data_IF_622552064132
#
_entry.id   IF_622552064132
#
_cell.length_a   1.000
_cell.length_b   1.000
_cell.length_c   1.000
_cell.angle_alpha   90.00
_cell.angle_beta   90.00
_cell.angle_gamma   90.00
#
_symmetry.space_group_name_H-M   'P 1'
#
loop_
_entity.id
_entity.type
_entity.pdbx_description
1 polymer ?
#
# COMPACT_ATOMS: atom_id res chain seq x y z
N UNK A 1 -17.41 -12.29 -15.16
CA UNK A 1 -16.63 -11.75 -15.71
C UNK A 1 -15.27 -12.20 -16.23
N UNK A 2 -14.66 -12.21 -17.22
CA UNK A 2 -13.54 -12.98 -17.49
C UNK A 2 -12.39 -12.39 -16.69
N UNK A 3 -11.15 -13.68 -16.42
CA UNK A 3 -10.55 -13.22 -15.29
C UNK A 3 -9.35 -12.07 -15.92
N UNK A 4 -9.35 -12.15 -17.36
CA UNK A 4 -8.47 -10.48 -18.25
C UNK A 4 -8.93 -9.22 -17.47
N UNK A 5 -10.42 -9.37 -17.21
CA UNK A 5 -11.16 -8.18 -17.20
C UNK A 5 -10.62 -7.29 -15.18
N UNK A 6 -11.30 -8.91 -14.73
CA UNK A 6 -10.45 -8.83 -13.15
C UNK A 6 -9.55 -8.43 -12.94
N UNK A 7 -8.47 -9.12 -13.59
CA UNK A 7 -6.75 -8.32 -13.41
C UNK A 7 -6.63 -6.70 -13.41
N UNK A 8 -7.34 -6.65 -14.56
CA UNK A 8 -7.19 -5.11 -15.62
C UNK A 8 -7.94 -4.38 -14.40
N UNK A 9 -9.19 -5.01 -13.69
CA UNK A 9 -9.77 -3.94 -12.79
C UNK A 9 -9.15 -3.42 -11.36
N UNK A 10 -8.21 -5.07 -11.04
CA UNK A 10 -7.45 -5.12 -9.88
C UNK A 10 -6.46 -4.04 -9.32
N UNK A 11 -5.61 -4.36 -10.83
CA UNK A 11 -4.58 -3.55 -11.35
C UNK A 11 -4.85 -1.31 -11.38
N UNK A 12 -5.96 -1.70 -12.00
CA UNK A 12 -6.26 0.09 -12.05
C UNK A 12 -6.47 0.24 -10.72
N UNK A 13 -7.43 -0.02 -9.84
CA UNK A 13 -7.87 0.87 -8.18
C UNK A 13 -6.21 0.47 -7.55
N UNK A 14 -5.30 -0.69 -7.85
CA UNK A 14 -4.01 -0.84 -7.20
C UNK A 14 -3.41 0.41 -7.35
N UNK A 15 -2.97 0.61 -8.60
CA UNK A 15 -2.36 1.37 -9.13
C UNK A 15 -2.62 3.18 -8.97
N UNK A 16 -4.15 3.64 -9.20
CA UNK A 16 -4.22 4.47 -8.40
C UNK A 16 -4.24 4.84 -6.70
N UNK A 17 -4.29 4.31 -6.27
CA UNK A 17 -3.41 3.57 -4.39
C UNK A 17 -2.35 4.13 -4.03
N UNK A 18 -1.60 3.70 -5.21
CA UNK A 18 0.34 3.94 -5.17
C UNK A 18 0.82 5.30 -6.01
N UNK A 19 -0.23 5.35 -7.09
CA UNK A 19 0.65 6.68 -7.85
C UNK A 19 -0.33 7.78 -7.90
N UNK A 20 -1.69 7.51 -7.45
CA UNK A 20 -2.46 8.53 -7.32
C UNK A 20 -3.80 8.44 -8.54
N UNK A 21 -4.76 9.36 -8.42
CA UNK A 21 -6.05 9.10 -9.11
C UNK A 21 -5.52 9.71 -10.98
N UNK A 22 -6.18 9.03 -11.89
CA UNK A 22 -6.38 9.86 -13.18
C UNK A 22 -6.62 11.21 -13.56
N UNK A 23 -6.09 11.87 -14.49
CA UNK A 23 -6.77 13.53 -14.46
C UNK A 23 -8.20 13.05 -14.67
N UNK A 24 -9.01 12.24 -15.03
CA UNK A 24 -10.31 11.93 -15.47
C UNK A 24 -11.05 11.80 -14.26
N UNK A 25 -9.98 11.20 -12.69
CA UNK A 25 -11.09 11.10 -11.53
C UNK A 25 -10.48 9.83 -11.39
N UNK A 26 -11.10 9.09 -10.21
CA UNK A 26 -10.63 8.03 -9.54
C UNK A 26 -11.99 6.80 -9.03
N UNK A 27 -11.77 5.63 -8.93
CA UNK A 27 -12.28 4.97 -7.78
C UNK A 27 -12.45 4.86 -6.21
N UNK A 28 -11.32 5.76 -5.85
CA UNK A 28 -11.01 5.78 -4.45
C UNK A 28 -10.33 6.51 -4.43
N UNK A 29 -9.91 7.26 -4.78
CA UNK A 29 -9.22 8.51 -4.83
C UNK A 29 -10.04 9.93 -5.34
N UNK A 30 -9.48 11.04 -4.84
CA UNK A 30 -10.25 12.14 -5.54
C UNK A 30 -9.30 12.84 -7.15
N UNK A 31 -9.72 13.75 -7.87
CA UNK A 31 -8.66 14.15 -9.02
C UNK A 31 -7.63 14.71 -8.46
N UNK A 32 -6.32 14.47 -8.72
CA UNK A 32 -5.73 15.07 -8.41
C UNK A 32 -4.70 14.55 -7.26
N UNK A 33 -5.17 13.50 -6.55
CA UNK A 33 -4.83 12.73 -5.11
C UNK A 33 -3.14 12.27 -5.66
N UNK A 34 -2.57 12.31 -5.13
CA UNK A 34 -0.69 11.86 -5.51
C UNK A 34 -0.84 10.00 -5.29
N UNK A 35 -1.21 9.50 -4.68
CA UNK A 35 -1.12 8.10 -3.94
C UNK A 35 -0.46 7.85 -2.93
N UNK A 36 -0.01 6.64 -2.28
CA UNK A 36 0.74 6.40 -1.35
C UNK A 36 2.32 7.02 -1.16
N UNK A 37 2.53 6.70 -2.53
CA UNK A 37 4.17 6.53 -2.64
C UNK A 37 4.95 7.80 -2.78
N UNK A 38 3.93 8.95 -3.64
CA UNK A 38 4.32 10.19 -3.81
C UNK A 38 3.66 11.23 -2.17
N UNK A 39 2.80 10.51 -1.45
CA UNK A 39 2.84 11.06 -0.03
C UNK A 39 3.79 11.14 0.82
N UNK A 40 4.03 9.66 1.03
CA UNK A 40 5.62 9.34 1.74
C UNK A 40 6.36 10.14 1.33
N UNK A 41 7.01 10.34 0.37
CA UNK A 41 7.80 11.38 0.04
C UNK A 41 7.95 12.86 0.59
N UNK A 42 6.62 13.39 0.81
CA UNK A 42 6.57 14.73 1.77
C UNK A 42 7.23 14.56 2.92
N UNK A 43 7.41 13.60 3.93
CA UNK A 43 6.92 13.09 5.42
C UNK A 43 8.63 12.98 5.94
N UNK A 44 9.21 13.55 6.17
CA UNK A 44 10.25 13.86 7.31
C UNK A 44 10.09 12.36 7.68
N UNK A 45 11.62 11.56 8.03
CA UNK A 45 11.73 10.67 9.27
C UNK A 45 11.80 11.10 10.66
N UNK A 46 11.82 12.33 11.58
CA UNK A 46 11.01 12.93 12.47
C UNK A 46 9.59 12.90 12.21
N UNK A 47 8.80 13.13 11.22
CA UNK A 47 7.68 12.93 11.46
C UNK A 47 6.43 11.45 10.94
N UNK A 48 7.57 10.87 10.56
CA UNK A 48 7.00 9.30 9.92
C UNK A 48 7.75 8.77 11.41
N UNK A 49 8.26 8.97 12.56
CA UNK A 49 8.66 8.58 13.80
C UNK A 49 7.62 9.19 14.88
N UNK A 50 6.37 10.13 14.63
CA UNK A 50 5.46 10.95 15.54
C UNK A 50 4.28 9.43 16.06
N UNK A 51 4.35 9.35 17.12
CA UNK A 51 2.75 8.97 17.19
C UNK A 51 1.85 9.88 17.82
N UNK A 52 1.00 9.64 16.95
CA UNK A 52 -0.35 10.54 17.40
C UNK A 52 -1.56 9.63 18.22
N UNK A 53 -2.03 10.46 18.94
CA UNK A 53 -3.07 10.17 20.17
C UNK A 53 -2.65 8.09 20.25
N UNK A 54 -1.70 8.23 20.58
CA UNK A 54 -1.32 6.79 21.41
C UNK A 54 -1.20 5.73 19.87
N UNK A 55 -1.75 6.12 18.79
CA UNK A 55 -1.52 5.03 17.77
C UNK A 55 -0.22 4.73 17.31
N UNK A 56 -0.29 3.96 16.40
CA UNK A 56 0.80 3.79 15.43
C UNK A 56 1.27 4.76 14.44
N UNK A 57 2.86 4.58 14.25
CA UNK A 57 3.54 5.41 13.77
C UNK A 57 3.31 5.40 11.91
N UNK A 58 3.58 6.64 11.35
CA UNK A 58 3.68 6.11 9.88
C UNK A 58 4.80 5.27 9.28
N UNK A 59 5.56 5.26 10.20
CA UNK A 59 7.62 4.42 10.08
C UNK A 59 6.28 2.94 10.31
N UNK A 60 5.82 3.11 10.84
CA UNK A 60 5.17 1.35 11.40
C UNK A 60 4.07 0.72 10.56
N UNK A 61 3.10 2.16 10.01
CA UNK A 61 2.41 1.90 9.36
C UNK A 61 2.62 1.69 7.28
N UNK A 62 3.71 1.93 7.02
CA UNK A 62 4.41 2.08 6.20
C UNK A 62 5.31 0.85 5.79
N UNK A 63 6.18 0.44 6.91
CA UNK A 63 7.18 -0.95 6.90
C UNK A 63 6.09 -1.96 7.11
N UNK A 64 4.70 -2.04 8.07
CA UNK A 64 3.95 -2.54 7.85
C UNK A 64 3.13 -3.27 6.60
N UNK A 65 2.93 -2.55 5.21
CA UNK A 65 2.35 -2.33 4.13
C UNK A 65 3.33 -3.00 3.53
N UNK A 66 5.22 -2.38 3.59
CA UNK A 66 6.01 -3.59 2.75
C UNK A 66 5.93 -4.39 2.99
N UNK A 67 5.74 -5.41 4.15
CA UNK A 67 5.83 -6.33 4.69
C UNK A 67 4.84 -7.57 4.21
N UNK A 68 3.50 -6.74 3.96
CA UNK A 68 2.25 -7.61 3.71
C UNK A 68 2.51 -7.43 2.40
N UNK A 69 2.75 -6.68 1.43
CA UNK A 69 3.29 -6.72 0.16
C UNK A 69 4.52 -7.99 -0.32
N UNK A 70 5.27 -8.02 0.48
CA UNK A 70 6.23 -8.91 0.68
C UNK A 70 5.87 -10.39 0.31
N UNK A 71 4.58 -10.29 1.67
CA UNK A 71 4.42 -11.41 1.53
C UNK A 71 3.04 -12.14 0.40
N UNK A 72 2.57 -11.11 -0.23
CA UNK A 72 1.49 -11.12 -1.43
C UNK A 72 3.21 -11.53 -2.90
N UNK A 73 3.89 -11.20 -3.07
CA UNK A 73 4.94 -10.94 -3.77
C UNK A 73 5.61 -12.76 -4.00
N UNK A 74 5.93 -13.19 -2.59
CA UNK A 74 6.23 -14.23 -2.47
C UNK A 74 4.91 -15.43 -2.75
N UNK A 75 3.51 -15.43 -1.97
CA UNK A 75 2.67 -16.22 -2.50
C UNK A 75 2.68 -16.20 -3.79
N UNK A 76 2.72 -15.30 -4.57
CA UNK A 76 2.54 -14.99 -6.25
C UNK A 76 3.38 -15.58 -6.96
N UNK A 77 4.71 -15.81 -6.71
CA UNK A 77 5.98 -16.39 -7.33
C UNK A 77 6.14 -17.37 -6.92
N UNK A 78 6.07 -18.40 -5.35
CA UNK A 78 6.82 -19.22 -4.73
C UNK A 78 5.60 -20.26 -4.61
N UNK A 79 4.16 -19.98 -4.10
CA UNK A 79 2.94 -20.78 -3.86
C UNK A 79 2.97 -20.65 -2.34
N UNK A 80 2.20 -21.60 -1.67
CA UNK A 80 2.18 -22.18 -0.91
C UNK A 80 1.56 -20.97 0.11
N UNK A 81 1.75 -20.81 1.71
CA UNK A 81 1.06 -19.98 2.47
C UNK A 81 1.78 -19.48 3.20
N UNK A 82 2.76 -18.22 2.75
CA UNK A 82 3.64 -17.50 3.53
C UNK A 82 3.73 -16.83 4.77
N UNK A 83 1.74 -16.48 4.75
CA UNK A 83 0.85 -15.49 6.05
C UNK A 83 0.85 -17.03 7.00
N UNK A 84 1.01 -18.29 7.24
CA UNK A 84 1.09 -19.45 7.93
C UNK A 84 2.09 -18.99 9.39
N UNK A 85 3.16 -18.59 8.90
CA UNK A 85 4.33 -17.94 9.32
C UNK A 85 4.72 -16.50 9.60
N UNK A 86 3.72 -15.84 9.40
CA UNK A 86 4.01 -14.23 9.19
C UNK A 86 4.34 -13.31 10.08
N UNK A 87 5.27 -12.86 10.66
CA UNK A 87 5.92 -12.19 11.95
C UNK A 87 4.66 -10.61 12.01
N UNK A 88 3.72 -10.31 11.87
CA UNK A 88 3.37 -9.25 11.86
C UNK A 88 2.92 -8.19 13.17
N UNK A 89 3.76 -8.82 14.19
CA UNK A 89 3.83 -7.99 15.14
C UNK A 89 5.47 -7.26 15.07
N UNK A 90 6.44 -8.19 14.45
CA UNK A 90 7.74 -7.39 13.89
C UNK A 90 7.35 -6.33 12.94
N UNK A 91 6.17 -6.68 12.11
CA UNK A 91 6.37 -5.46 11.18
C UNK A 91 6.16 -4.00 12.01
N UNK A 92 5.38 -4.52 12.84
CA UNK A 92 5.20 -3.08 14.13
C UNK A 92 5.72 -2.36 15.13
N UNK A 93 7.00 -3.01 14.79
CA UNK A 93 7.64 -2.62 16.39
C UNK A 93 8.94 -1.70 15.26
N UNK A 94 9.03 -1.18 14.01
CA UNK A 94 9.77 0.28 13.61
C UNK A 94 9.07 0.85 13.74
N UNK A 95 8.74 1.58 15.02
CA UNK A 95 7.87 2.98 15.10
C UNK A 95 8.79 4.12 14.99
N UNK A 96 10.12 4.32 15.09
CA UNK A 96 10.83 5.08 15.01
C UNK A 96 12.35 4.75 14.25
N UNK A 97 12.62 5.99 13.11
CA UNK A 97 13.19 5.58 12.09
C UNK A 97 14.53 6.96 11.80
N UNK A 98 15.52 6.99 11.41
CA UNK A 98 16.45 7.86 11.49
C UNK A 98 16.35 8.24 9.49
N UNK A 99 16.42 8.98 8.75
CA UNK A 99 16.92 9.07 7.44
C UNK A 99 16.72 8.11 6.47
N UNK A 100 17.93 7.53 6.99
CA UNK A 100 18.16 6.08 5.83
C UNK A 100 17.73 5.15 6.14
N UNK A 101 16.96 4.69 7.21
CA UNK A 101 15.98 3.92 7.65
C UNK A 101 14.38 4.01 7.42
N UNK A 102 14.26 5.65 6.74
CA UNK A 102 13.10 6.04 6.46
C UNK A 102 12.88 5.87 4.65
N UNK A 103 14.40 5.99 4.19
CA UNK A 103 14.31 6.00 2.46
C UNK A 103 14.29 4.77 2.59
N UNK A 104 14.99 3.67 2.86
CA UNK A 104 14.70 2.23 2.64
C UNK A 104 13.88 1.73 2.94
N UNK A 105 12.76 2.45 4.01
CA UNK A 105 11.56 1.42 4.42
C UNK A 105 10.37 2.01 2.61
N UNK A 106 10.30 3.22 2.61
CA UNK A 106 9.87 3.59 1.40
C UNK A 106 10.25 2.84 -0.03
N UNK A 107 11.48 3.02 0.06
CA UNK A 107 12.23 2.00 -1.39
C UNK A 107 11.96 1.04 -1.27
N UNK A 108 11.61 -0.05 -0.21
CA UNK A 108 11.32 -1.52 -0.48
C UNK A 108 9.93 -1.12 -0.52
N UNK A 109 9.24 -0.69 0.07
CA UNK A 109 7.69 -0.53 -0.54
C UNK A 109 6.90 -0.25 -1.64
N UNK A 110 7.85 0.22 -2.01
CA UNK A 110 8.13 1.27 -3.91
C UNK A 110 8.44 -0.20 -4.60
N UNK A 111 9.12 -0.93 -4.34
CA UNK A 111 9.95 -1.75 -4.56
C UNK A 111 8.37 -3.41 -4.93
N UNK A 112 8.36 -3.80 -3.69
CA UNK A 112 7.32 -4.42 -3.41
C UNK A 112 5.68 -4.19 -4.46
N UNK A 113 5.51 -2.93 -4.06
CA UNK A 113 4.29 -2.30 -4.92
C UNK A 113 4.41 -2.28 -6.78
N UNK A 114 5.63 -2.31 -7.06
CA UNK A 114 6.04 -2.73 -8.50
C UNK A 114 6.08 -4.11 -8.76
N UNK A 115 6.73 -4.64 -7.97
CA UNK A 115 6.55 -6.53 -8.09
C UNK A 115 5.07 -7.04 -8.14
N UNK A 116 4.19 -6.34 -7.08
CA UNK A 116 2.88 -7.01 -6.92
C UNK A 116 2.21 -6.44 -8.28
N UNK A 117 2.33 -5.17 -9.11
CA UNK A 117 1.69 -4.62 -10.28
C UNK A 117 2.09 -5.27 -11.45
N UNK A 118 3.15 -6.24 -11.13
CA UNK A 118 3.36 -7.37 -12.76
C UNK A 118 3.08 -8.03 -12.66
N UNK A 119 2.42 -8.83 -11.31
CA UNK A 119 1.25 -9.80 -10.56
C UNK A 119 0.30 -9.88 -11.20
N UNK A 120 -0.02 -8.61 -10.65
CA UNK A 120 -1.41 -8.12 -11.52
C UNK A 120 -2.16 -7.52 -12.79
N UNK A 121 -0.78 -7.91 -13.82
CA UNK A 121 -0.75 -8.29 -14.83
C UNK A 121 -1.09 -9.27 -15.86
N UNK A 122 -0.61 -10.23 -14.71
CA UNK A 122 -0.55 -11.84 -15.34
C UNK A 122 -2.17 -12.10 -15.20
N UNK A 123 -2.61 -12.33 -16.67
CA UNK A 123 -3.87 -13.19 -16.48
C UNK A 123 -3.68 -14.26 -16.15
N UNK A 124 -4.27 -14.93 -15.16
CA UNK A 124 -4.06 -16.55 -14.62
C UNK A 124 -5.99 -16.47 -13.92
N UNK A 125 -6.26 -18.33 -13.74
CA UNK A 125 -7.08 -18.16 -13.48
C UNK A 125 -6.75 -18.41 -11.49
N UNK A 126 -7.27 -18.35 -10.84
CA UNK A 126 -7.63 -18.00 -9.23
C UNK A 126 -8.46 -18.66 -8.65
N UNK A 127 -7.94 -19.46 -7.29
CA UNK A 127 -8.90 -20.26 -7.09
C UNK A 127 -9.80 -18.66 -5.59
N UNK A 128 -11.04 -18.91 -5.33
CA UNK A 128 -11.41 -17.75 -4.56
C UNK A 128 -10.59 -17.59 -2.93
N UNK A 129 -9.48 -18.17 -2.92
CA UNK A 129 -8.64 -17.76 -1.55
C UNK A 129 -7.56 -16.50 -2.35
N UNK A 130 -7.39 -16.77 -3.73
CA UNK A 130 -6.38 -16.08 -3.80
C UNK A 130 -7.02 -14.47 -4.61
N UNK A 131 -8.55 -14.97 -5.18
CA UNK A 131 -9.38 -13.60 -5.02
C UNK A 131 -8.89 -12.82 -4.20
N UNK A 132 -9.54 -13.53 -2.75
CA UNK A 132 -9.86 -13.25 -2.04
C UNK A 132 -8.66 -12.43 -1.27
N UNK A 133 -7.29 -12.53 -2.13
CA UNK A 133 -5.92 -11.93 -1.11
C UNK A 133 -5.92 -10.88 -1.81
N UNK A 134 -6.22 -11.02 -3.21
CA UNK A 134 -6.31 -9.33 -4.37
C UNK A 134 -7.11 -8.80 -3.54
N UNK A 135 -8.59 -8.85 -3.13
CA UNK A 135 -9.29 -8.20 -2.72
C UNK A 135 -9.16 -7.17 -1.86
N UNK A 136 -8.35 -8.11 -0.64
CA UNK A 136 -7.35 -7.64 0.78
C UNK A 136 -6.51 -7.14 0.64
N UNK A 137 -5.25 -7.31 -0.64
CA UNK A 137 -4.24 -6.39 -0.75
C UNK A 137 -4.73 -4.88 -1.00
N UNK A 138 -5.71 -4.80 -1.55
CA UNK A 138 -6.44 -3.15 -1.87
C UNK A 138 -6.97 -2.54 -0.91
N UNK A 139 -7.73 -3.36 -0.16
CA UNK A 139 -8.28 -2.72 1.18
C UNK A 139 -7.64 -2.03 1.68
N UNK A 140 -6.23 -3.47 2.10
CA UNK A 140 -5.58 -3.17 3.08
C UNK A 140 -4.24 -1.86 2.72
N UNK A 141 -4.46 -2.00 1.47
CA UNK A 141 -3.27 -0.52 1.49
C UNK A 141 -4.70 0.90 1.18
N UNK A 142 -6.03 0.68 1.08
CA UNK A 142 -6.70 2.16 1.19
C UNK A 142 -6.54 2.21 2.53
N UNK A 143 -6.92 1.34 3.41
CA UNK A 143 -6.83 1.47 4.95
C UNK A 143 -5.67 2.05 5.55
N UNK A 144 -4.50 1.40 4.97
CA UNK A 144 -3.14 1.87 5.65
C UNK A 144 -2.95 3.40 5.01
N UNK A 145 -3.31 3.89 3.96
CA UNK A 145 -3.67 4.85 3.43
C UNK A 145 -3.93 6.07 4.32
N UNK A 146 -5.14 5.87 4.78
CA UNK A 146 -5.86 6.65 5.08
C UNK A 146 -5.57 6.75 6.51
N UNK A 147 -5.13 6.22 7.10
CA UNK A 147 -4.48 6.02 8.69
C UNK A 147 -3.59 6.75 8.66
N UNK A 148 -2.80 6.79 7.42
CA UNK A 148 -1.24 7.84 7.16
C UNK A 148 -1.93 9.15 7.11
N UNK A 149 -3.02 9.66 6.60
CA UNK A 149 -3.55 10.86 6.25
C UNK A 149 -4.16 11.35 7.50
N UNK A 150 -4.17 10.83 8.23
CA UNK A 150 -5.34 11.33 9.65
C UNK A 150 -4.21 11.57 10.30
N UNK A 151 -3.01 10.85 10.46
CA UNK A 151 -1.74 11.14 11.39
C UNK A 151 -0.90 12.60 10.98
N UNK A 152 -0.83 12.55 9.47
CA UNK A 152 -0.17 13.95 9.21
C UNK A 152 -0.99 14.25 7.95
N UNK A 153 -1.11 15.96 7.98
CA UNK A 153 -1.74 16.21 6.72
C UNK A 153 -1.06 16.64 5.76
N UNK A 154 0.33 16.63 6.03
CA UNK A 154 1.02 16.76 4.61
C UNK A 154 1.23 15.19 3.22
N UNK A 155 0.68 14.55 4.10
CA UNK A 155 0.29 12.88 3.05
C UNK A 155 -1.39 13.16 2.85
N UNK A 156 -2.61 13.96 2.97
CA UNK A 156 -3.21 14.23 2.73
C UNK A 156 -3.48 14.57 0.87
N UNK A 157 -4.62 13.85 0.55
CA UNK A 157 -4.95 14.43 -0.56
C UNK A 157 -5.62 15.42 -1.01
N UNK A 158 -6.22 16.12 -2.06
CA UNK A 158 -6.82 17.19 -2.30
C UNK A 158 -7.94 17.47 -1.48
N UNK A 159 -8.44 18.45 -0.92
CA UNK A 159 -9.49 18.54 -0.55
C UNK A 159 -10.58 18.18 -0.49
N UNK A 160 -11.12 17.49 0.76
CA UNK A 160 -12.86 16.41 0.36
C UNK A 160 -13.95 17.57 -0.37
N UNK A 161 -14.67 17.36 -1.48
CA UNK A 161 -15.62 17.84 -2.17
C UNK A 161 -15.13 18.96 -2.97
N UNK A 162 -14.02 18.75 -3.26
CA UNK A 162 -13.44 19.13 -4.93
C UNK A 162 -13.53 18.30 -6.01
N UNK A 163 -14.36 18.86 -6.76
CA UNK A 163 -14.61 17.62 -7.67
C UNK A 163 -14.26 18.43 -8.76
#
# INVERSE_FOLDING_TARGET
MHTLDSSKAFRRVFSELVDGASPKGGYVLNTGDIGILRSLDKISAADASRAVNGGATIAAHTQHLRYGLSLMNEWASKGGNPFANAKWDEAWKMSAVNDAQWQEIRDGLRDEAAEWRQVLNTPRDMSSVEFTGLVGSIAHLAYHLGAIRQINKDARGPKEGTF
#
